data_IF_489920582012
#
_entry.id   IF_489920582012
#
_cell.length_a   1.000
_cell.length_b   1.000
_cell.length_c   1.000
_cell.angle_alpha   90.00
_cell.angle_beta   90.00
_cell.angle_gamma   90.00
#
_symmetry.space_group_name_H-M   'P 1'
#
loop_
_entity.id
_entity.type
_entity.pdbx_description
1 polymer ?
#
# COMPACT_ATOMS: atom_id res chain seq x y z
N UNK A 1 -21.76 28.22 9.31
CA UNK A 1 -22.04 27.31 8.23
C UNK A 1 -21.25 26.41 8.31
N UNK A 2 -21.11 25.56 8.81
CA UNK A 2 -20.23 23.83 9.51
C UNK A 2 -19.49 23.58 7.96
N UNK A 3 -18.34 23.65 8.10
CA UNK A 3 -17.05 22.53 7.04
C UNK A 3 -17.61 21.36 7.32
N UNK A 4 -16.95 20.27 6.52
CA UNK A 4 -17.34 18.60 7.12
C UNK A 4 -16.10 18.38 5.97
N UNK A 5 -15.17 17.35 6.53
CA UNK A 5 -14.42 16.53 5.42
C UNK A 5 -15.04 15.48 5.37
N UNK A 6 -14.70 14.93 4.00
CA UNK A 6 -15.65 13.43 4.05
C UNK A 6 -14.85 12.30 2.85
N UNK A 7 -14.42 11.51 3.34
CA UNK A 7 -13.42 10.65 2.15
C UNK A 7 -14.15 9.62 1.37
N UNK A 8 -13.56 10.29 -0.47
CA UNK A 8 -15.07 9.62 -1.22
C UNK A 8 -14.08 8.94 -2.02
N UNK A 9 -12.97 8.55 -2.03
CA UNK A 9 -12.25 7.96 -3.16
C UNK A 9 -11.38 6.77 -2.27
N UNK A 10 -10.82 6.01 -2.22
CA UNK A 10 -9.75 5.22 -1.71
C UNK A 10 -9.08 4.38 -2.73
N UNK A 11 -7.56 4.04 -2.45
CA UNK A 11 -6.98 3.13 -3.38
C UNK A 11 -5.96 2.77 -2.82
N UNK A 12 -5.37 1.60 -3.31
CA UNK A 12 -4.29 1.18 -2.70
C UNK A 12 -3.49 0.56 -3.73
N UNK A 13 -2.06 0.46 -3.46
CA UNK A 13 -0.62 -0.41 -4.37
C UNK A 13 0.21 -1.33 -3.45
N UNK A 14 0.41 -1.99 -4.02
CA UNK A 14 1.03 -3.16 -3.19
C UNK A 14 2.44 -3.33 -4.12
N UNK A 15 3.85 -3.68 -3.85
CA UNK A 15 5.15 -4.05 -5.30
C UNK A 15 4.84 -5.44 -5.04
N UNK A 16 5.29 -5.70 -6.61
CA UNK A 16 4.98 -7.37 -7.21
C UNK A 16 5.36 -8.63 -6.31
N UNK A 17 6.94 -8.00 -5.73
CA UNK A 17 7.34 -9.41 -5.55
C UNK A 17 6.63 -9.55 -3.85
N UNK A 18 6.18 -11.21 -3.39
CA UNK A 18 5.89 -11.43 -2.11
C UNK A 18 6.69 -12.12 -1.82
N UNK A 19 6.57 -11.59 -0.19
CA UNK A 19 8.03 -12.70 1.19
C UNK A 19 7.15 -12.81 1.76
N UNK A 20 7.05 -14.39 1.99
CA UNK A 20 6.44 -14.75 3.17
C UNK A 20 6.80 -15.33 4.63
N UNK A 21 6.69 -15.38 5.41
CA UNK A 21 7.10 -15.68 6.56
C UNK A 21 8.38 -17.09 6.40
N UNK A 22 8.25 -17.48 5.37
CA UNK A 22 8.73 -19.07 5.39
C UNK A 22 10.00 -18.52 4.49
N UNK A 23 10.03 -17.40 3.50
CA UNK A 23 10.92 -16.98 3.14
C UNK A 23 12.38 -16.23 3.80
N UNK A 24 11.53 -15.64 5.13
CA UNK A 24 12.63 -15.17 6.04
C UNK A 24 13.56 -16.03 6.89
N UNK A 25 12.44 -16.83 6.92
CA UNK A 25 13.39 -18.56 7.94
C UNK A 25 14.44 -18.85 7.06
N UNK A 26 14.28 -18.80 5.70
CA UNK A 26 16.13 -19.12 5.00
C UNK A 26 16.89 -18.22 5.25
N UNK A 27 17.05 -17.25 5.60
CA UNK A 27 18.47 -16.41 5.90
C UNK A 27 18.14 -15.61 7.46
N UNK A 28 17.32 -15.43 7.94
CA UNK A 28 16.87 -15.58 9.33
C UNK A 28 16.91 -16.25 10.59
N UNK A 29 17.14 -16.20 11.67
CA UNK A 29 16.86 -17.11 12.66
C UNK A 29 15.15 -16.68 13.33
N UNK A 30 14.41 -16.92 12.43
CA UNK A 30 12.92 -16.81 13.14
C UNK A 30 11.88 -18.09 12.05
N UNK A 31 10.75 -18.05 12.78
CA UNK A 31 9.79 -19.02 12.21
C UNK A 31 8.10 -18.29 11.75
N UNK A 32 7.86 -18.86 10.60
CA UNK A 32 6.25 -18.70 10.36
C UNK A 32 5.62 -18.62 11.63
N UNK A 33 5.26 -19.08 12.56
CA UNK A 33 4.80 -19.73 13.61
C UNK A 33 5.35 -18.16 14.62
N UNK A 34 6.13 -17.47 14.67
CA UNK A 34 7.06 -16.83 15.33
C UNK A 34 6.10 -15.40 14.76
N UNK A 35 6.54 -15.39 14.13
CA UNK A 35 6.13 -14.26 13.37
C UNK A 35 4.25 -13.57 13.14
N UNK A 36 4.16 -14.54 12.92
CA UNK A 36 2.17 -14.53 13.37
C UNK A 36 1.90 -14.52 14.04
N UNK A 37 2.54 -15.29 15.35
CA UNK A 37 1.92 -15.31 16.67
C UNK A 37 2.39 -13.89 17.03
N UNK A 38 3.02 -12.83 17.06
CA UNK A 38 3.21 -11.24 17.30
C UNK A 38 2.85 -10.65 16.46
N UNK A 39 2.82 -10.57 15.51
CA UNK A 39 2.54 -9.77 14.27
C UNK A 39 0.97 -9.77 13.69
N UNK A 40 0.43 -11.29 13.24
CA UNK A 40 -0.89 -11.54 12.08
C UNK A 40 0.11 -11.84 10.62
N UNK A 41 0.80 -11.66 10.62
CA UNK A 41 1.24 -11.08 9.43
C UNK A 41 2.13 -12.05 8.30
N UNK A 42 1.05 -12.67 7.47
CA UNK A 42 2.03 -13.87 7.10
C UNK A 42 2.76 -13.70 6.13
N UNK A 43 2.69 -12.22 5.29
CA UNK A 43 3.25 -11.98 4.19
C UNK A 43 3.41 -10.57 3.59
N UNK A 44 4.32 -10.66 3.56
CA UNK A 44 4.71 -9.05 2.60
C UNK A 44 5.29 -8.45 1.64
N UNK A 45 4.90 -7.37 1.09
CA UNK A 45 5.15 -7.25 -0.66
C UNK A 45 6.52 -6.41 -0.74
N UNK A 46 7.42 -6.87 -1.05
CA UNK A 46 8.57 -5.68 -1.70
C UNK A 46 8.95 -5.39 -2.56
N UNK A 47 9.68 -4.18 -2.50
CA UNK A 47 9.64 -3.54 -4.38
C UNK A 47 10.43 -4.10 -5.27
N UNK A 48 9.95 -4.61 -6.40
CA UNK A 48 11.55 -4.92 -7.30
C UNK A 48 11.63 -4.32 -8.04
N UNK A 49 12.52 -4.08 -8.50
CA UNK A 49 13.10 -2.81 -9.87
C UNK A 49 12.24 -2.22 -10.71
N UNK A 50 12.42 -1.06 -10.42
CA UNK A 50 11.31 0.16 -10.98
C UNK A 50 10.01 0.11 -10.43
N UNK A 51 9.97 -0.78 -9.00
CA UNK A 51 8.71 -0.13 -8.38
C UNK A 51 9.30 0.99 -7.05
N UNK A 52 8.93 1.98 -6.93
CA UNK A 52 9.69 3.08 -6.46
C UNK A 52 8.03 3.77 -5.05
N UNK A 53 8.66 4.13 -4.57
CA UNK A 53 7.31 4.99 -3.71
C UNK A 53 6.56 5.87 -4.83
N UNK A 54 7.10 6.78 -6.01
CA UNK A 54 6.21 7.18 -6.57
C UNK A 54 5.34 6.43 -7.76
N UNK A 55 6.04 5.48 -8.05
CA UNK A 55 5.17 4.39 -9.03
C UNK A 55 3.91 4.00 -8.09
N UNK A 56 3.98 3.43 -7.17
CA UNK A 56 3.11 3.21 -5.88
C UNK A 56 1.85 4.01 -5.64
N UNK A 57 2.98 5.23 -5.78
CA UNK A 57 1.66 5.89 -4.86
C UNK A 57 0.39 7.07 -6.09
N UNK A 58 1.17 6.51 -7.35
CA UNK A 58 0.47 6.93 -8.15
C UNK A 58 -0.40 6.08 -8.80
N UNK A 59 -0.13 4.74 -8.59
CA UNK A 59 -1.32 3.71 -9.02
C UNK A 59 -2.27 3.97 -7.81
N UNK A 60 -1.46 3.83 -6.68
CA UNK A 60 -2.71 4.00 -5.54
C UNK A 60 -3.72 5.35 -5.68
N UNK A 61 -3.16 6.62 -5.98
CA UNK A 61 -3.95 7.62 -6.14
C UNK A 61 -4.80 7.85 -7.45
N UNK A 62 -4.44 6.83 -8.99
CA UNK A 62 -5.01 7.23 -9.87
C UNK A 62 -6.73 6.03 -9.32
N UNK A 63 -6.28 4.75 -8.55
CA UNK A 63 -7.61 4.14 -8.07
C UNK A 63 -8.52 5.01 -7.40
N UNK A 64 -7.48 5.96 -6.09
CA UNK A 64 -8.78 6.79 -5.56
C UNK A 64 -9.18 7.40 -6.24
N UNK A 65 -9.25 8.32 -7.40
CA UNK A 65 -9.39 8.91 -8.32
C UNK A 65 -10.74 8.61 -8.28
N UNK A 66 -10.61 7.74 -9.08
CA UNK A 66 -11.28 6.59 -10.07
C UNK A 66 -12.76 6.24 -9.20
N UNK A 67 -12.29 5.46 -7.99
CA UNK A 67 -13.08 5.38 -7.19
C UNK A 67 -14.04 6.57 -6.17
N UNK A 68 -13.60 7.68 -6.52
CA UNK A 68 -14.02 9.05 -6.14
C UNK A 68 -15.06 9.39 -7.21
N UNK A 69 -14.68 9.23 -8.25
CA UNK A 69 -15.18 9.58 -9.66
C UNK A 69 -15.14 10.79 -10.34
N UNK A 70 -13.55 11.25 -9.62
CA UNK A 70 -13.12 12.68 -9.84
C UNK A 70 -12.05 12.33 -11.28
N UNK A 71 -11.55 13.58 -11.59
CA UNK A 71 -10.30 13.82 -12.43
C UNK A 71 -9.38 14.34 -11.31
N UNK A 72 -7.97 14.17 -11.78
CA UNK A 72 -6.80 14.62 -11.13
C UNK A 72 -6.63 16.34 -10.99
N UNK A 73 -6.84 16.93 -12.23
CA UNK A 73 -7.01 18.72 -12.58
C UNK A 73 -8.25 19.22 -11.24
N UNK A 74 -9.45 18.06 -10.54
CA UNK A 74 -10.36 18.60 -9.45
C UNK A 74 -9.80 18.72 -8.24
N UNK A 75 -8.47 18.59 -8.27
CA UNK A 75 -7.78 18.37 -6.84
C UNK A 75 -7.21 19.50 -6.66
N UNK A 76 -7.62 20.53 -5.20
CA UNK A 76 -6.72 21.61 -5.08
C UNK A 76 -5.30 21.23 -3.95
N UNK A 77 -5.74 20.26 -3.30
CA UNK A 77 -3.99 19.99 -3.08
C UNK A 77 -4.13 18.66 -2.47
N UNK A 78 -2.44 18.48 -2.39
CA UNK A 78 -1.78 16.75 -2.44
C UNK A 78 -1.37 16.98 -1.72
N UNK A 79 -1.29 15.89 -0.35
CA UNK A 79 -0.56 15.69 0.56
C UNK A 79 0.40 14.35 0.32
N UNK A 80 1.44 14.38 0.07
CA UNK A 80 2.53 13.12 -0.05
C UNK A 80 3.50 12.66 1.19
#
# INVERSE_FOLDING_TARGET
MALHGAITGIGASVPSKVMTNFDFEKFLDTSDEWITKRTGIKQRHHASDGETTVTLSVAASRQALADAGIEAGQLDLIIC
#
